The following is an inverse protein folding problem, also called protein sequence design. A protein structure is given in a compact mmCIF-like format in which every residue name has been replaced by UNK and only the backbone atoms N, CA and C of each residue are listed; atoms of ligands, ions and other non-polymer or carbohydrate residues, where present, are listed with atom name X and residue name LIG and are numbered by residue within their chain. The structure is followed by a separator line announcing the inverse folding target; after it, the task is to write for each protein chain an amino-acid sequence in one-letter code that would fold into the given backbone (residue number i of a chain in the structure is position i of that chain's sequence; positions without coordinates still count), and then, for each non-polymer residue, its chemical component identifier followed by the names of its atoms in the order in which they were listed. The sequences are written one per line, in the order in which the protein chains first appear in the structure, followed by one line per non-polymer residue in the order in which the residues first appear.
data_IF_936884164902
#
_entry.id   IF_936884164902
#
_cell.length_a   1.000
_cell.length_b   1.000
_cell.length_c   1.000
_cell.angle_alpha   90.00
_cell.angle_beta   90.00
_cell.angle_gamma   90.00
#
_symmetry.space_group_name_H-M   'P 1'
#
loop_
_entity.id
_entity.type
_entity.pdbx_description
1 polymer ?
#
# COMPACT_ATOMS: atom_id res chain seq x y z
N UNK A 1 -9.95 5.82 -18.14
CA UNK A 1 -11.11 5.86 -16.66
C UNK A 1 -10.67 4.93 -15.79
N UNK A 2 -10.13 3.67 -15.73
CA UNK A 2 -10.05 2.81 -14.55
C UNK A 2 -8.11 3.10 -14.69
N UNK A 3 -7.07 3.74 -14.51
CA UNK A 3 -6.09 3.97 -14.49
C UNK A 3 -6.53 5.18 -12.88
N UNK A 4 -6.71 6.39 -13.73
CA UNK A 4 -7.71 7.22 -12.78
C UNK A 4 -8.49 6.89 -11.45
N UNK A 5 -9.23 5.45 -11.48
CA UNK A 5 -9.93 5.25 -10.55
C UNK A 5 -9.25 4.49 -9.50
N UNK A 6 -8.13 3.40 -10.26
CA UNK A 6 -6.85 2.99 -8.90
C UNK A 6 -6.27 3.94 -8.50
N UNK A 7 -5.57 4.99 -8.94
CA UNK A 7 -4.62 6.57 -8.68
C UNK A 7 -5.54 6.97 -7.63
N UNK A 8 -7.12 7.04 -7.52
CA UNK A 8 -7.49 7.37 -5.91
C UNK A 8 -8.20 6.33 -5.59
N UNK A 9 -8.11 5.62 -5.58
CA UNK A 9 -8.32 4.34 -4.62
C UNK A 9 -6.99 4.16 -3.78
N UNK A 10 -5.87 4.02 -4.19
CA UNK A 10 -4.27 4.29 -3.86
C UNK A 10 -4.45 5.06 -2.90
N UNK A 11 -4.65 6.55 -3.38
CA UNK A 11 -4.51 7.84 -2.41
C UNK A 11 -5.25 7.47 -1.29
N UNK A 12 -6.59 6.93 -1.36
CA UNK A 12 -7.76 6.51 -0.33
C UNK A 12 -6.89 5.89 0.82
N UNK A 13 -6.29 4.60 0.42
CA UNK A 13 -5.49 3.60 0.85
C UNK A 13 -4.77 4.44 1.37
N UNK A 14 -3.89 4.45 1.25
CA UNK A 14 -2.55 5.50 1.88
C UNK A 14 -3.22 6.70 3.27
N UNK A 15 -4.41 7.33 2.80
CA UNK A 15 -5.23 8.45 3.54
C UNK A 15 -5.83 7.95 5.09
N UNK A 16 -6.13 6.41 3.98
CA UNK A 16 -7.37 5.57 5.98
C UNK A 16 -5.66 5.24 6.77
N UNK A 17 -4.55 4.67 5.94
CA UNK A 17 -3.40 4.19 6.92
C UNK A 17 -3.15 5.24 7.46
N UNK A 18 -2.92 6.43 7.19
CA UNK A 18 -2.41 7.62 8.25
C UNK A 18 -3.15 7.77 8.84
N UNK A 19 -4.74 8.01 8.75
CA UNK A 19 -5.53 8.09 9.62
C UNK A 19 -5.34 7.03 10.93
N UNK A 20 -5.00 5.76 10.50
CA UNK A 20 -5.72 4.77 11.70
C UNK A 20 -4.23 4.96 12.38
N UNK A 21 -2.98 5.42 11.85
CA UNK A 21 -1.87 5.42 12.08
C UNK A 21 -1.66 6.74 13.41
N UNK A 22 -2.32 7.80 13.21
CA UNK A 22 -3.07 8.90 14.12
C UNK A 22 -3.57 8.48 15.07
N UNK A 23 -4.78 8.05 15.03
CA UNK A 23 -5.28 7.42 15.85
C UNK A 23 -5.05 6.25 17.32
N UNK A 24 -3.80 5.63 16.52
CA UNK A 24 -3.16 4.54 17.00
C UNK A 24 -1.94 5.56 17.85
N UNK A 25 -1.42 6.60 17.63
CA UNK A 25 -0.67 7.20 18.62
C UNK A 25 -1.69 8.11 19.79
N UNK A 26 -2.64 8.64 19.13
CA UNK A 26 -3.41 9.28 20.02
C UNK A 26 -4.10 8.57 20.85
N UNK A 27 -3.87 6.93 21.22
CA UNK A 27 -4.40 5.81 22.18
C UNK A 27 -5.99 6.20 22.06
N UNK A 28 -6.32 6.43 20.53
CA UNK A 28 -7.93 6.63 20.77
C UNK A 28 -9.06 5.52 20.93
N UNK A 29 -10.04 5.63 21.12
CA UNK A 29 -10.72 4.44 21.63
C UNK A 29 -11.35 4.36 20.27
N UNK A 30 -11.85 4.97 18.79
CA UNK A 30 -12.45 5.16 18.02
C UNK A 30 -11.52 4.30 16.80
N UNK A 31 -10.21 3.83 17.38
CA UNK A 31 -9.71 2.51 16.97
C UNK A 31 -10.84 0.98 17.04
N UNK A 32 -11.91 0.95 17.97
CA UNK A 32 -12.72 0.37 18.22
C UNK A 32 -13.93 0.35 16.95
N UNK A 33 -13.99 0.84 16.46
CA UNK A 33 -14.71 1.54 15.68
C UNK A 33 -14.95 0.12 14.46
N UNK A 34 -16.27 -0.11 14.11
CA UNK A 34 -16.08 -1.55 13.15
C UNK A 34 -15.99 -0.79 11.48
N UNK A 35 -15.49 0.38 11.16
CA UNK A 35 -16.00 0.80 9.94
C UNK A 35 -14.40 1.13 9.53
N UNK A 36 -13.81 1.42 11.22
CA UNK A 36 -12.22 1.91 10.59
C UNK A 36 -11.08 0.37 10.86
N UNK A 37 -12.22 -1.02 11.37
CA UNK A 37 -11.52 -2.21 11.47
C UNK A 37 -11.89 -3.04 9.22
N UNK A 38 -13.09 -2.52 8.69
CA UNK A 38 -13.28 -2.93 7.51
C UNK A 38 -12.87 -2.25 6.35
N UNK A 39 -13.05 -1.11 6.19
CA UNK A 39 -13.07 -0.29 5.85
C UNK A 39 -11.62 -0.39 4.24
N UNK A 40 -10.59 -0.30 5.38
CA UNK A 40 -9.08 -1.05 4.67
C UNK A 40 -9.40 -1.80 4.11
N UNK A 41 -9.89 -3.38 4.35
CA UNK A 41 -10.09 -4.27 3.50
C UNK A 41 -11.01 -4.22 2.38
N UNK A 42 -11.95 -3.87 2.35
CA UNK A 42 -12.73 -3.46 0.98
C UNK A 42 -12.02 -2.32 0.32
N UNK A 43 -11.03 -1.48 0.48
CA UNK A 43 -10.06 -0.50 -0.06
C UNK A 43 -9.16 -1.53 -0.79
N UNK A 44 -8.30 -2.35 -0.04
CA UNK A 44 -6.97 -2.94 -0.67
C UNK A 44 -7.72 -4.09 -1.69
N UNK A 45 -9.02 -4.64 -1.29
CA UNK A 45 -9.47 -5.47 -2.28
C UNK A 45 -9.80 -4.82 -3.67
N UNK A 46 -10.71 -3.77 -3.59
CA UNK A 46 -10.98 -2.54 -4.99
C UNK A 46 -9.29 -2.21 -5.21
N UNK A 47 -8.28 -1.94 -4.71
CA UNK A 47 -6.82 -1.93 -5.18
C UNK A 47 -6.36 -2.86 -5.79
N UNK A 48 -6.46 -4.04 -5.37
CA UNK A 48 -6.08 -5.01 -6.32
C UNK A 48 -6.81 -5.39 -7.22
N UNK A 49 -8.07 -5.76 -7.22
CA UNK A 49 -8.72 -6.15 -7.96
C UNK A 49 -8.86 -4.77 -9.41
N UNK A 50 -8.35 -3.80 -8.94
CA UNK A 50 -8.17 -2.65 -9.82
C UNK A 50 -6.77 -3.05 -10.99
N UNK A 51 -6.17 -3.05 -10.06
CA UNK A 51 -4.25 -3.24 -10.34
C UNK A 51 -4.20 -4.60 -11.48
N UNK A 52 -5.34 -5.85 -10.95
CA UNK A 52 -5.50 -6.71 -11.76
C UNK A 52 -5.97 -6.75 -13.30
N UNK A 53 -7.17 -5.78 -13.01
CA UNK A 53 -7.93 -5.42 -14.32
C UNK A 53 -7.37 -4.25 -15.02
N UNK A 54 -6.35 -3.62 -14.44
CA UNK A 54 -5.43 -2.72 -15.58
C UNK A 54 -4.18 -3.38 -16.51
N UNK A 55 -3.60 -4.36 -15.63
CA UNK A 55 -2.76 -5.09 -15.75
C UNK A 55 -3.35 -6.28 -17.35
N UNK A 56 -4.76 -6.81 -17.16
CA UNK A 56 -5.30 -7.14 -18.42
C UNK A 56 -5.61 -6.51 -19.39
N UNK A 57 -5.90 -5.40 -19.31
CA UNK A 57 -5.98 -4.58 -19.97
C UNK A 57 -4.78 -3.83 -20.86
N UNK A 58 -4.14 -3.67 -20.06
CA UNK A 58 -2.32 -3.14 -20.83
C UNK A 58 -2.09 -4.43 -21.29
N UNK A 59 -2.11 -5.58 -21.17
CA UNK A 59 -1.30 -7.06 -21.63
C UNK A 59 -0.06 -6.88 -20.77
N UNK A 60 0.11 -6.36 -19.75
CA UNK A 60 1.41 -7.12 -18.84
C UNK A 60 1.40 -8.33 -18.47
N UNK A 61 2.30 -9.13 -18.97
CA UNK A 61 2.75 -10.05 -18.44
C UNK A 61 3.78 -9.93 -17.36
N UNK A 62 2.99 -10.42 -16.04
CA UNK A 62 4.02 -10.01 -15.26
C UNK A 62 5.66 -10.70 -14.27
N UNK A 63 5.35 -11.52 -15.43
CA UNK A 63 7.31 -12.21 -15.91
C UNK A 63 8.20 -11.58 -16.74
N UNK A 64 7.43 -11.11 -17.81
CA UNK A 64 8.63 -10.26 -18.29
C UNK A 64 8.89 -8.64 -18.00
N UNK A 65 8.05 -8.24 -17.39
CA UNK A 65 7.44 -6.71 -16.68
C UNK A 65 8.27 -6.80 -15.38
N UNK A 66 9.11 -6.53 -15.10
CA UNK A 66 9.85 -7.04 -14.27
C UNK A 66 9.35 -5.81 -12.87
N UNK A 67 9.34 -4.71 -13.66
CA UNK A 67 8.87 -3.35 -12.89
C UNK A 67 7.34 -3.72 -11.92
N UNK A 68 6.02 -3.82 -12.50
CA UNK A 68 5.01 -4.54 -11.77
C UNK A 68 5.07 -5.58 -10.94
N UNK A 69 6.01 -6.36 -11.22
CA UNK A 69 6.01 -7.45 -10.40
C UNK A 69 6.95 -6.61 -8.90
N UNK A 70 8.19 -6.08 -9.30
CA UNK A 70 8.34 -5.26 -7.83
C UNK A 70 7.42 -4.45 -7.36
N UNK A 71 7.05 -3.71 -8.27
CA UNK A 71 5.16 -3.38 -7.76
C UNK A 71 4.66 -3.96 -6.59
N UNK A 72 3.91 -5.34 -7.59
CA UNK A 72 3.53 -6.15 -6.52
C UNK A 72 4.20 -6.57 -4.74
N UNK A 73 5.47 -6.57 -4.75
CA UNK A 73 5.92 -6.62 -3.87
C UNK A 73 6.04 -5.50 -3.04
N UNK A 74 6.53 -4.56 -3.24
CA UNK A 74 6.28 -2.98 -2.78
C UNK A 74 4.86 -3.06 -2.55
N UNK A 75 3.96 -3.35 -2.81
CA UNK A 75 2.73 -3.43 -2.02
C UNK A 75 2.38 -4.39 -1.29
N UNK A 76 2.40 -5.73 -1.08
CA UNK A 76 3.02 -6.42 -0.07
C UNK A 76 3.40 -6.26 0.99
N UNK A 77 4.85 -5.57 0.99
CA UNK A 77 5.64 -5.21 1.84
C UNK A 77 4.83 -3.86 2.65
N UNK A 78 3.96 -2.77 2.18
CA UNK A 78 3.37 -1.74 2.27
C UNK A 78 2.38 -2.56 3.36
N UNK A 79 1.47 -3.98 3.18
CA UNK A 79 0.34 -3.92 3.53
C UNK A 79 0.65 -4.32 4.47
N UNK A 80 2.15 -5.17 4.68
CA UNK A 80 2.76 -5.94 6.43
C UNK A 80 3.53 -4.89 7.07
N UNK A 81 4.14 -3.79 6.47
CA UNK A 81 4.74 -2.77 7.39
C UNK A 81 3.29 -2.38 8.16
N UNK A 82 1.98 -1.29 7.38
CA UNK A 82 1.01 -1.61 7.98
C UNK A 82 0.30 -2.25 9.13
N UNK A 83 0.55 -3.38 8.75
CA UNK A 83 0.26 -4.41 10.36
C UNK A 83 0.87 -4.64 11.05
N UNK A 84 1.90 -4.90 11.16
CA UNK A 84 3.10 -4.17 11.85
C UNK A 84 2.85 -3.15 12.62
N UNK A 85 2.86 -2.08 12.22
CA UNK A 85 2.77 -0.52 12.64
C UNK A 85 1.70 -0.41 13.89
N UNK A 86 0.53 -1.11 13.76
CA UNK A 86 -0.66 -0.83 14.10
C UNK A 86 -1.27 -1.43 14.75
N UNK A 87 -1.01 -3.36 14.78
CA UNK A 87 -0.88 -4.22 15.76
C UNK A 87 0.31 -4.98 16.30
N UNK A 88 1.32 -5.25 15.40
CA UNK A 88 2.47 -5.64 16.45
C UNK A 88 2.93 -4.48 17.27
N UNK A 89 3.22 -3.03 16.74
CA UNK A 89 4.29 -2.22 17.75
C UNK A 89 3.86 -2.19 18.59
N UNK A 90 4.72 -2.38 19.86
CA UNK A 90 4.86 -2.62 21.44
C UNK A 90 4.88 -1.27 21.98
N UNK A 91 5.24 -0.29 21.13
CA UNK A 91 6.31 0.72 21.40
C UNK A 91 5.66 2.05 20.75
N UNK A 92 5.91 3.26 20.85
CA UNK A 92 5.63 4.82 20.03
C UNK A 92 6.42 4.76 18.89
N UNK A 93 7.90 4.13 19.54
CA UNK A 93 9.31 4.00 18.57
C UNK A 93 9.07 3.55 17.42
N UNK A 94 8.52 1.80 17.54
CA UNK A 94 8.56 0.53 16.55
C UNK A 94 7.53 1.23 15.66
N UNK A 95 6.00 2.19 16.21
CA UNK A 95 4.59 2.51 15.19
C UNK A 95 5.27 3.50 14.78
N UNK A 96 6.28 4.42 14.92
CA UNK A 96 6.80 5.40 14.08
C UNK A 96 7.53 4.96 12.89
N UNK A 97 9.05 4.20 13.29
CA UNK A 97 9.73 3.03 12.07
C UNK A 97 8.94 2.23 11.62
N UNK A 98 7.99 2.15 11.46
CA UNK A 98 7.16 1.07 10.82
C UNK A 98 6.13 2.08 9.91
N UNK A 99 5.73 2.78 10.27
CA UNK A 99 5.32 4.17 9.37
C UNK A 99 5.70 4.78 8.50
N UNK A 100 7.04 5.19 8.65
CA UNK A 100 8.30 5.16 7.97
C UNK A 100 8.37 4.38 7.03
N UNK A 101 8.68 3.53 7.30
CA UNK A 101 8.72 1.97 6.32
C UNK A 101 8.02 2.08 5.08
N UNK A 102 6.45 2.13 6.39
CA UNK A 102 5.70 2.44 5.04
C UNK A 102 5.57 3.11 3.97
N UNK A 103 5.65 4.33 4.21
CA UNK A 103 5.68 5.52 3.39
C UNK A 103 6.93 5.09 2.82
N UNK A 104 8.29 4.54 3.02
CA UNK A 104 9.16 3.88 1.96
C UNK A 104 8.58 2.67 0.77
N UNK A 105 8.36 2.05 1.44
CA UNK A 105 7.16 1.03 0.23
C UNK A 105 6.32 1.88 -0.88
N UNK A 106 5.64 3.23 -0.13
CA UNK A 106 4.56 3.81 -0.84
C UNK A 106 5.54 4.82 -1.91
N UNK A 107 6.30 5.05 -1.85
CA UNK A 107 7.07 5.92 -2.53
C UNK A 107 7.72 5.21 -3.56
N UNK A 108 8.57 4.01 -3.46
CA UNK A 108 8.78 2.62 -4.51
C UNK A 108 7.61 2.76 -5.28
N UNK A 109 6.48 2.64 -5.06
CA UNK A 109 5.44 1.93 -5.59
C UNK A 109 5.33 3.12 -6.61
N UNK A 110 5.15 4.45 -6.21
CA UNK A 110 5.13 5.58 -6.68
C UNK A 110 6.18 5.73 -8.06
N UNK A 111 7.16 5.69 -7.35
CA UNK A 111 8.76 5.58 -8.18
C UNK A 111 8.37 4.57 -9.55
N UNK A 112 8.06 3.16 -9.30
CA UNK A 112 7.58 2.08 -10.34
C UNK A 112 6.92 2.16 -11.46
N UNK A 113 5.52 3.12 -10.45
CA UNK A 113 4.42 3.51 -11.69
C UNK A 113 4.58 4.66 -12.72
N UNK A 114 5.80 5.40 -12.30
CA UNK A 114 6.13 6.23 -13.34
C UNK A 114 7.69 6.15 -14.12
N UNK A 115 8.21 5.97 -13.46
CA UNK A 115 9.75 5.31 -14.11
C UNK A 115 9.39 4.31 -15.74
N UNK A 116 8.79 2.79 -14.81
CA UNK A 116 8.02 1.60 -15.49
C UNK A 116 9.11 0.53 -15.44
N UNK A 117 10.31 1.26 -15.00
CA UNK A 117 11.88 0.43 -14.44
C UNK A 117 11.77 -0.01 -13.22
N UNK A 118 12.07 -1.37 -12.96
CA UNK A 118 12.79 -2.04 -12.09
C UNK A 118 13.61 -1.29 -11.47
N UNK A 119 13.61 -1.08 -9.86
CA UNK A 119 14.49 -0.26 -9.69
C UNK A 119 15.64 -1.79 -8.80
N UNK A 120 14.65 -2.72 -8.16
CA UNK A 120 15.65 -3.78 -7.73
C UNK A 120 15.87 -4.94 -8.81
N UNK A 121 15.20 -5.24 -9.87
CA UNK A 121 15.40 -6.45 -10.61
C UNK A 121 15.73 -6.19 -12.00
N UNK A 122 15.87 -4.68 -12.13
CA UNK A 122 16.49 -4.60 -13.04
C UNK A 122 18.17 -4.20 -13.35
N UNK A 123 18.81 -4.96 -12.15
CA UNK A 123 20.35 -4.92 -11.70
C UNK A 123 21.10 -6.32 -11.74
N UNK A 124 19.71 -7.46 -11.98
CA UNK A 124 20.15 -8.81 -11.15
C UNK A 124 20.17 -9.11 -12.71
#
# INVERSE_FOLDING_TARGET
MLKNLHMTIAMISVLFFTFRFVLTLANSNKLTLKWLKIAPHIIDTLLLGLGVALSIQLAINPVEQLWFAEKLFAVLAYIFTGYYTLKLARNRAMQIIGFLGAIGWIMLIVRLAISKESVFLAGL
#
